data_IF_326731914394
#
_entry.id   IF_326731914394
#
_cell.length_a   1.000
_cell.length_b   1.000
_cell.length_c   1.000
_cell.angle_alpha   90.00
_cell.angle_beta   90.00
_cell.angle_gamma   90.00
#
_symmetry.space_group_name_H-M   'P 1'
#
loop_
_entity.id
_entity.type
_entity.pdbx_description
1 polymer ?
#
# COMPACT_ATOMS: atom_id res chain seq x y z
N UNK A 1 -43.75 -45.89 -33.85
CA UNK A 1 -44.49 -45.81 -35.08
C UNK A 1 -43.67 -44.05 -35.81
N UNK A 2 -43.06 -45.01 -37.07
CA UNK A 2 -42.35 -44.17 -38.17
C UNK A 2 -41.37 -42.77 -37.31
N UNK A 3 -39.99 -43.15 -37.88
CA UNK A 3 -39.39 -42.88 -39.11
C UNK A 3 -39.66 -41.47 -40.03
N UNK A 4 -38.58 -40.65 -39.80
CA UNK A 4 -37.93 -40.69 -40.99
C UNK A 4 -36.37 -39.75 -40.78
N UNK A 5 -35.33 -40.33 -41.60
CA UNK A 5 -34.16 -39.69 -41.38
C UNK A 5 -33.84 -38.40 -42.97
N UNK A 6 -33.56 -37.39 -42.96
CA UNK A 6 -32.56 -37.59 -44.09
C UNK A 6 -32.19 -35.66 -43.77
N UNK A 7 -31.03 -34.93 -44.12
CA UNK A 7 -29.53 -35.76 -44.95
C UNK A 7 -28.47 -34.50 -45.40
N UNK A 8 -27.33 -35.25 -44.87
CA UNK A 8 -26.11 -34.80 -45.33
C UNK A 8 -26.49 -34.13 -46.37
N UNK A 9 -25.82 -32.66 -46.65
CA UNK A 9 -24.50 -32.08 -47.37
C UNK A 9 -23.84 -31.58 -47.11
N UNK A 10 -22.48 -31.94 -47.74
CA UNK A 10 -21.22 -31.04 -47.58
C UNK A 10 -20.95 -30.02 -49.23
N UNK A 11 -20.83 -29.00 -48.80
CA UNK A 11 -19.87 -28.20 -50.01
C UNK A 11 -18.89 -27.61 -49.81
N UNK A 12 -17.69 -28.19 -50.00
CA UNK A 12 -16.56 -27.41 -50.58
C UNK A 12 -16.17 -26.43 -51.46
N UNK A 13 -15.60 -25.54 -51.29
CA UNK A 13 -15.23 -24.56 -52.45
C UNK A 13 -13.94 -24.09 -52.23
N UNK A 14 -12.90 -24.60 -52.87
CA UNK A 14 -11.84 -24.30 -52.88
C UNK A 14 -11.98 -23.24 -54.56
N UNK A 15 -11.60 -22.19 -54.65
CA UNK A 15 -11.21 -21.13 -55.30
C UNK A 15 -9.85 -20.56 -54.72
N UNK A 16 -8.66 -20.68 -55.43
CA UNK A 16 -8.15 -20.31 -55.74
C UNK A 16 -7.68 -19.10 -56.65
N UNK A 17 -7.77 -18.10 -56.35
CA UNK A 17 -7.41 -16.92 -57.82
C UNK A 17 -6.29 -16.26 -57.38
N UNK A 18 -4.67 -16.80 -57.90
CA UNK A 18 -3.95 -15.89 -58.47
C UNK A 18 -3.78 -14.76 -59.30
N UNK A 19 -3.83 -13.58 -58.91
CA UNK A 19 -3.35 -12.79 -60.11
C UNK A 19 -3.39 -11.17 -59.34
N UNK A 20 -2.50 -10.37 -59.57
CA UNK A 20 -1.91 -8.85 -59.63
C UNK A 20 -1.48 -8.14 -58.66
N UNK A 21 -0.44 -8.00 -58.34
CA UNK A 21 0.13 -6.80 -57.69
C UNK A 21 0.21 -5.72 -58.88
N UNK A 22 0.04 -4.35 -58.23
CA UNK A 22 -0.14 -2.89 -58.33
C UNK A 22 1.03 -2.50 -57.61
N UNK A 23 2.50 -2.54 -58.02
CA UNK A 23 3.68 -1.68 -57.40
C UNK A 23 3.05 -0.71 -57.52
N UNK A 24 2.73 0.06 -56.09
CA UNK A 24 2.20 1.86 -56.27
C UNK A 24 2.66 2.13 -55.12
N UNK A 25 4.41 2.51 -55.49
CA UNK A 25 5.05 3.56 -54.77
C UNK A 25 4.38 4.29 -54.02
N UNK A 26 4.10 4.57 -52.66
CA UNK A 26 3.73 5.69 -52.02
C UNK A 26 4.69 6.33 -51.63
N UNK A 27 5.20 7.07 -51.34
CA UNK A 27 6.24 7.97 -50.49
C UNK A 27 4.81 8.53 -50.04
N UNK A 28 5.30 8.71 -48.55
CA UNK A 28 4.73 10.08 -47.52
C UNK A 28 3.63 9.43 -46.56
N UNK A 29 3.68 8.57 -45.38
CA UNK A 29 2.74 8.53 -44.76
C UNK A 29 3.66 7.94 -43.19
N UNK A 30 3.93 9.04 -42.14
CA UNK A 30 4.38 8.35 -41.03
C UNK A 30 3.73 7.57 -40.30
N UNK A 31 4.89 6.34 -40.33
CA UNK A 31 4.33 5.31 -39.70
C UNK A 31 3.90 5.34 -38.48
N UNK A 32 2.53 5.30 -37.83
CA UNK A 32 2.36 5.34 -36.19
C UNK A 32 3.19 4.29 -36.45
N UNK A 33 3.94 4.22 -34.96
CA UNK A 33 5.07 3.74 -34.94
C UNK A 33 4.06 2.61 -33.96
N UNK A 34 4.64 1.08 -33.97
CA UNK A 34 3.18 0.10 -33.09
C UNK A 34 3.32 0.40 -31.46
N UNK A 35 1.74 0.47 -31.29
CA UNK A 35 1.88 0.39 -29.77
C UNK A 35 2.38 -0.31 -28.85
N UNK A 36 3.41 -0.10 -28.13
CA UNK A 36 3.90 -0.28 -27.26
C UNK A 36 2.92 -0.41 -25.64
N UNK A 37 2.89 -1.94 -25.16
CA UNK A 37 1.96 -1.91 -23.95
C UNK A 37 2.26 -2.73 -23.01
N UNK A 38 2.92 -1.87 -22.12
CA UNK A 38 3.12 -2.36 -20.48
C UNK A 38 1.93 -2.76 -19.72
N UNK A 39 2.08 -4.14 -19.81
CA UNK A 39 1.19 -4.69 -18.83
C UNK A 39 1.21 -4.88 -17.31
N UNK A 40 0.19 -4.51 -16.31
CA UNK A 40 0.25 -4.79 -15.01
C UNK A 40 -0.32 -5.25 -14.61
N UNK A 41 0.51 -6.71 -13.71
CA UNK A 41 -1.01 -7.27 -13.15
C UNK A 41 -1.03 -6.50 -11.67
N UNK A 42 -2.23 -7.08 -10.93
CA UNK A 42 -2.79 -6.40 -10.04
C UNK A 42 -3.30 -7.93 -8.79
N UNK A 43 -2.63 -7.95 -7.91
CA UNK A 43 -2.62 -8.60 -7.33
C UNK A 43 -3.52 -8.03 -5.63
N UNK A 44 -4.59 -7.94 -5.32
CA UNK A 44 -4.91 -7.35 -4.21
C UNK A 44 -6.49 -8.03 -3.85
N UNK A 45 -6.53 -7.72 -2.43
CA UNK A 45 -8.05 -8.05 -2.03
C UNK A 45 -8.98 -6.99 -2.54
N UNK A 46 -10.11 -7.31 -3.41
CA UNK A 46 -10.94 -6.08 -4.26
C UNK A 46 -12.46 -6.45 -3.42
N UNK A 47 -13.02 -7.74 -2.98
CA UNK A 47 -14.25 -8.22 -2.61
C UNK A 47 -14.26 -8.06 -1.35
N UNK A 48 -13.20 -8.66 -0.76
CA UNK A 48 -12.88 -9.25 0.97
C UNK A 48 -13.00 -8.11 2.25
N UNK A 49 -12.65 -8.38 3.41
CA UNK A 49 -12.79 -7.37 3.99
C UNK A 49 -11.64 -6.16 4.29
N UNK A 50 -10.26 -5.83 3.13
CA UNK A 50 -9.63 -5.08 2.90
C UNK A 50 -10.32 -4.34 1.56
N UNK A 51 -11.18 -4.62 0.93
CA UNK A 51 -11.41 -4.19 -0.10
C UNK A 51 -11.78 -2.54 -0.32
N UNK A 52 -12.50 -2.21 0.66
CA UNK A 52 -12.88 -1.13 1.30
C UNK A 52 -12.23 -0.23 1.09
N UNK A 53 -10.82 -0.40 1.80
CA UNK A 53 -9.71 0.40 1.49
C UNK A 53 -8.77 0.03 0.60
N UNK A 54 -8.75 -0.85 -0.15
CA UNK A 54 -7.59 -1.74 -1.36
C UNK A 54 -8.29 -1.07 -2.33
N UNK A 55 -9.88 -1.05 -2.90
CA UNK A 55 -9.81 -0.40 -4.48
C UNK A 55 -10.07 1.07 -4.67
N UNK A 56 -10.09 2.19 -3.52
CA UNK A 56 -9.82 3.08 -3.80
C UNK A 56 -8.07 3.78 -4.23
N UNK A 57 -7.30 3.00 -3.25
CA UNK A 57 -5.86 2.26 -3.63
C UNK A 57 -5.48 2.37 -4.57
N UNK A 58 -6.40 1.12 -5.18
CA UNK A 58 -6.10 0.57 -7.03
C UNK A 58 -6.35 1.74 -7.58
N UNK A 59 -7.66 2.04 -7.51
CA UNK A 59 -8.39 2.96 -8.28
C UNK A 59 -7.55 4.60 -8.50
N UNK A 60 -7.04 4.97 -7.72
CA UNK A 60 -5.77 6.03 -7.50
C UNK A 60 -4.37 5.85 -8.34
N UNK A 61 -4.16 4.84 -8.31
CA UNK A 61 -2.85 4.23 -9.00
C UNK A 61 -2.79 4.18 -10.09
N UNK A 62 -4.13 3.38 -10.56
CA UNK A 62 -4.59 3.03 -11.89
C UNK A 62 -5.09 4.61 -12.65
N UNK A 63 -5.89 5.25 -12.39
CA UNK A 63 -6.24 6.41 -12.44
C UNK A 63 -4.92 7.67 -12.53
N UNK A 64 -3.73 7.23 -11.95
CA UNK A 64 -2.47 8.07 -12.00
C UNK A 64 -1.93 7.58 -13.42
N UNK A 65 -1.22 6.70 -13.97
CA UNK A 65 -1.35 6.00 -14.40
C UNK A 65 -2.19 6.32 -15.93
N UNK A 66 -3.02 5.74 -16.17
CA UNK A 66 -3.97 5.98 -16.97
C UNK A 66 -4.99 7.92 -17.75
N UNK A 67 -4.94 8.50 -16.40
CA UNK A 67 -5.54 9.49 -16.67
C UNK A 67 -4.88 10.81 -16.34
N UNK A 68 -3.71 10.65 -15.51
CA UNK A 68 -3.03 11.99 -15.07
C UNK A 68 -1.67 11.84 -15.52
N UNK A 69 -0.91 10.75 -15.61
CA UNK A 69 0.60 10.83 -16.37
C UNK A 69 0.55 11.62 -18.02
N UNK A 70 -0.51 10.69 -18.50
CA UNK A 70 -0.99 11.14 -20.24
C UNK A 70 -1.46 12.55 -20.05
N UNK A 71 -1.86 13.38 -19.56
CA UNK A 71 -2.23 14.83 -19.29
C UNK A 71 -1.46 16.04 -18.30
N UNK A 72 -0.26 15.17 -17.47
CA UNK A 72 0.65 16.37 -17.58
C UNK A 72 1.63 17.10 -18.07
N UNK A 73 2.67 17.68 -17.49
CA UNK A 73 3.11 17.84 -18.68
C UNK A 73 4.39 17.82 -18.90
N UNK A 74 4.71 16.70 -18.62
CA UNK A 74 5.90 15.04 -18.97
C UNK A 74 5.26 13.96 -18.64
N UNK A 75 4.58 13.70 -20.22
CA UNK A 75 3.53 11.97 -20.31
C UNK A 75 4.37 11.45 -20.93
N UNK A 76 4.22 10.37 -20.87
CA UNK A 76 5.23 9.14 -21.10
C UNK A 76 4.79 9.06 -22.64
N UNK A 77 5.95 8.79 -23.43
CA UNK A 77 5.77 8.72 -25.01
C UNK A 77 4.39 7.88 -25.41
N UNK A 78 3.85 9.25 -26.06
CA UNK A 78 2.18 8.65 -27.15
C UNK A 78 1.98 7.01 -27.34
N UNK A 79 3.14 6.89 -27.64
CA UNK A 79 3.33 5.14 -28.05
C UNK A 79 3.53 4.23 -27.00
N UNK A 80 3.30 4.20 -25.45
CA UNK A 80 3.50 3.82 -24.45
C UNK A 80 2.08 4.02 -23.88
N UNK A 81 1.80 2.71 -23.97
CA UNK A 81 -0.12 2.20 -22.94
C UNK A 81 0.38 1.25 -21.70
N UNK A 82 -0.34 1.49 -20.64
CA UNK A 82 -0.03 1.03 -19.75
C UNK A 82 -1.55 -0.27 -19.35
N UNK A 83 -1.64 -1.14 -19.52
CA UNK A 83 -2.51 -2.08 -19.25
C UNK A 83 -3.06 -3.11 -17.97
N UNK A 84 -3.92 -3.00 -17.18
CA UNK A 84 -3.89 -3.58 -16.29
C UNK A 84 -4.89 -4.93 -16.36
N UNK A 85 -4.00 -5.91 -15.22
CA UNK A 85 -4.88 -7.43 -14.81
C UNK A 85 -5.12 -7.68 -13.37
N UNK A 86 -6.26 -7.82 -13.42
CA UNK A 86 -6.67 -7.84 -11.79
C UNK A 86 -6.52 -9.12 -11.56
N UNK A 87 -6.58 -9.61 -10.31
CA UNK A 87 -6.53 -10.76 -9.44
C UNK A 87 -7.68 -10.77 -7.89
N UNK A 88 -8.32 -10.85 -7.85
CA UNK A 88 -9.02 -10.80 -6.46
C UNK A 88 -8.38 -12.18 -5.42
N UNK A 89 -7.87 -11.80 -4.39
CA UNK A 89 -7.35 -12.37 -3.43
C UNK A 89 -8.70 -12.86 -2.70
N UNK A 90 -9.28 -11.91 -1.88
CA UNK A 90 -10.46 -11.83 -1.05
C UNK A 90 -9.93 -11.96 0.00
N UNK A 91 -8.81 -11.22 0.47
CA UNK A 91 -8.07 -11.40 1.37
C UNK A 91 -7.93 -13.08 2.13
N UNK A 92 -8.37 -14.17 1.33
CA UNK A 92 -7.48 -15.28 1.21
C UNK A 92 -6.44 -15.81 0.74
N UNK A 93 -5.52 -16.20 1.74
CA UNK A 93 -4.21 -16.30 1.61
C UNK A 93 -3.64 -17.53 0.30
N UNK A 94 -4.68 -18.40 0.65
CA UNK A 94 -4.67 -19.47 -0.52
C UNK A 94 -4.80 -19.12 -1.71
N UNK A 95 -5.07 -17.80 -2.37
CA UNK A 95 -5.33 -17.35 -3.66
C UNK A 95 -4.27 -16.80 -4.27
N UNK A 96 -3.26 -16.56 -3.39
CA UNK A 96 -1.94 -15.45 -3.45
C UNK A 96 -1.08 -16.64 -4.46
N UNK A 97 -0.80 -17.45 -4.68
CA UNK A 97 -0.39 -18.45 -5.26
C UNK A 97 -0.93 -18.53 -6.85
N UNK A 98 -1.65 -18.88 -6.55
CA UNK A 98 -2.75 -19.44 -7.65
C UNK A 98 -3.19 -17.70 -8.25
N UNK A 99 -3.36 -17.01 -8.09
CA UNK A 99 -3.29 -15.27 -8.36
C UNK A 99 -2.00 -15.26 -9.53
N UNK A 100 -0.95 -14.92 -8.81
CA UNK A 100 0.57 -14.37 -9.06
C UNK A 100 0.64 -15.78 -10.14
N UNK A 101 0.41 -16.72 -9.77
CA UNK A 101 0.77 -17.66 -11.31
C UNK A 101 -0.17 -17.14 -12.83
N UNK A 102 -1.72 -17.28 -12.22
CA UNK A 102 -2.84 -16.67 -13.27
C UNK A 102 -1.94 -15.27 -14.00
N UNK A 103 -1.73 -14.32 -12.93
CA UNK A 103 -0.96 -12.84 -13.99
C UNK A 103 -0.19 -13.33 -14.76
N UNK A 104 1.05 -14.16 -14.21
CA UNK A 104 2.11 -14.36 -15.17
C UNK A 104 1.86 -14.74 -16.19
N UNK A 105 0.81 -15.87 -16.31
CA UNK A 105 0.47 -16.81 -17.36
C UNK A 105 -0.28 -16.21 -18.42
N UNK A 106 -0.83 -14.91 -18.04
CA UNK A 106 -1.37 -13.40 -18.82
C UNK A 106 -0.32 -12.61 -19.72
N UNK A 107 1.05 -12.99 -18.93
CA UNK A 107 2.35 -12.23 -19.93
C UNK A 107 2.39 -11.08 -19.24
N UNK A 108 2.17 -10.52 -17.52
CA UNK A 108 2.25 -9.38 -17.51
C UNK A 108 3.69 -8.84 -16.95
N UNK A 109 3.56 -7.82 -17.50
CA UNK A 109 5.69 -7.42 -17.44
C UNK A 109 5.91 -7.10 -15.70
N UNK A 110 5.17 -6.59 -15.13
CA UNK A 110 5.45 -6.28 -13.61
C UNK A 110 3.94 -6.51 -12.89
N UNK A 111 3.95 -6.55 -11.67
CA UNK A 111 3.28 -7.09 -10.28
C UNK A 111 3.05 -6.08 -9.85
N UNK A 112 2.14 -5.28 -9.44
CA UNK A 112 1.58 -4.60 -7.82
C UNK A 112 0.83 -5.65 -6.60
N UNK A 113 1.83 -5.77 -5.52
CA UNK A 113 0.62 -6.44 -4.90
C UNK A 113 0.34 -5.80 -3.63
N UNK A 114 -0.83 -5.89 -2.69
CA UNK A 114 -1.14 -5.25 -2.10
C UNK A 114 -0.71 -5.37 -0.62
N UNK A 115 -0.70 -6.53 -0.45
CA UNK A 115 -1.50 -7.10 0.58
C UNK A 115 -0.10 -7.90 1.39
N UNK A 116 1.14 -7.24 2.39
CA UNK A 116 2.25 -8.12 3.10
C UNK A 116 2.24 -9.27 3.04
N UNK A 117 0.84 -9.36 3.51
CA UNK A 117 1.23 -11.11 3.88
C UNK A 117 1.60 -12.13 2.31
N UNK A 118 0.30 -11.53 0.80
CA UNK A 118 0.36 -12.03 -0.23
C UNK A 118 2.21 -12.40 -0.81
N UNK A 119 2.74 -11.53 -0.45
CA UNK A 119 4.35 -11.02 -0.73
C UNK A 119 5.03 -12.02 0.47
N UNK A 120 4.73 -11.98 1.16
CA UNK A 120 5.49 -13.20 2.43
C UNK A 120 5.67 -14.31 1.78
N UNK A 121 4.38 -14.54 1.14
CA UNK A 121 3.92 -16.51 1.03
C UNK A 121 4.79 -16.68 -0.64
N UNK A 122 4.39 -15.57 -1.23
CA UNK A 122 5.45 -15.96 -2.47
C UNK A 122 6.84 -15.62 -2.41
N UNK A 123 7.57 -15.37 -1.33
CA UNK A 123 8.83 -15.63 -0.72
C UNK A 123 9.89 -15.39 -1.78
N UNK A 124 10.75 -15.98 -2.30
CA UNK A 124 11.89 -15.93 -3.32
C UNK A 124 10.99 -16.31 -4.82
N UNK A 125 9.76 -16.14 -5.17
CA UNK A 125 9.25 -16.74 -6.35
C UNK A 125 9.45 -15.66 -7.31
N UNK A 126 9.31 -14.82 -6.87
CA UNK A 126 9.44 -13.36 -8.29
C UNK A 126 11.15 -13.28 -8.65
N UNK A 127 12.25 -13.06 -7.24
CA UNK A 127 13.13 -13.58 -7.69
C UNK A 127 13.52 -14.50 -8.84
N UNK A 128 12.66 -15.67 -8.62
CA UNK A 128 13.32 -16.92 -9.68
C UNK A 128 12.81 -17.08 -10.28
N UNK A 129 11.07 -16.19 -10.67
CA UNK A 129 10.54 -16.27 -12.10
C UNK A 129 10.93 -14.86 -12.81
N UNK A 130 12.06 -14.15 -12.54
CA UNK A 130 12.34 -12.62 -13.07
C UNK A 130 11.33 -11.95 -13.23
N UNK A 131 9.68 -11.80 -12.01
CA UNK A 131 9.05 -10.93 -11.80
C UNK A 131 9.31 -9.69 -10.89
N UNK A 132 9.54 -8.08 -11.85
CA UNK A 132 9.27 -7.88 -10.77
C UNK A 132 8.17 -7.14 -10.31
N UNK A 133 8.31 -7.17 -8.83
CA UNK A 133 6.89 -6.82 -7.90
C UNK A 133 6.62 -5.19 -7.19
N UNK A 134 6.30 -4.24 -7.17
CA UNK A 134 5.97 -3.10 -6.50
C UNK A 134 5.14 -3.66 -5.56
N UNK A 135 4.77 -2.65 -4.21
CA UNK A 135 3.46 -3.64 -3.18
C UNK A 135 4.21 -2.16 -2.45
N UNK A 136 2.85 -2.11 -1.44
CA UNK A 136 2.73 -0.74 -0.59
C UNK A 136 3.86 -0.99 0.90
N UNK A 137 2.97 -2.11 1.40
CA UNK A 137 3.58 -2.76 2.63
C UNK A 137 4.86 -3.33 2.62
N UNK A 138 6.12 -3.04 3.13
CA UNK A 138 7.39 -3.84 3.28
C UNK A 138 7.32 -4.89 4.78
N UNK A 139 7.94 -5.55 4.45
CA UNK A 139 8.04 -6.70 5.56
C UNK A 139 9.77 -7.22 5.70
N UNK A 140 10.45 -7.16 6.60
CA UNK A 140 11.70 -7.29 6.85
C UNK A 140 12.19 -8.47 6.20
N UNK A 141 11.46 -9.24 6.08
CA UNK A 141 11.86 -10.55 5.33
C UNK A 141 12.02 -10.23 3.75
N UNK A 142 11.73 -9.27 3.22
CA UNK A 142 11.44 -8.84 1.73
C UNK A 142 12.50 -7.78 1.94
N UNK A 143 12.94 -7.06 2.26
CA UNK A 143 14.05 -5.57 2.28
C UNK A 143 15.52 -6.06 1.38
N UNK A 144 16.05 -7.42 1.37
CA UNK A 144 17.17 -7.72 1.11
C UNK A 144 16.58 -8.28 -0.56
N UNK A 145 15.58 -8.34 -1.22
CA UNK A 145 15.24 -8.99 -2.69
C UNK A 145 15.23 -8.35 -3.53
N UNK A 146 15.70 -8.28 -4.56
CA UNK A 146 16.03 -7.91 -6.03
C UNK A 146 15.06 -7.36 -6.67
N UNK A 147 14.12 -8.54 -7.01
CA UNK A 147 12.95 -8.24 -8.02
C UNK A 147 11.75 -7.44 -7.30
N UNK A 148 11.42 -6.96 -5.95
CA UNK A 148 10.79 -6.34 -4.95
C UNK A 148 11.44 -5.17 -4.89
N UNK A 149 10.11 -4.37 -4.94
CA UNK A 149 10.10 -2.87 -4.19
C UNK A 149 9.06 -2.45 -3.17
N UNK A 150 9.35 -1.38 -2.23
CA UNK A 150 8.23 -0.93 -1.12
C UNK A 150 8.49 0.53 -1.11
N UNK A 151 7.03 0.92 -1.37
CA UNK A 151 6.75 1.88 -1.65
C UNK A 151 6.90 2.85 -0.11
N UNK A 152 6.10 1.75 1.27
CA UNK A 152 5.90 2.17 2.64
C UNK A 152 6.91 1.99 3.13
N UNK A 153 7.24 2.33 4.48
CA UNK A 153 7.92 2.45 5.39
C UNK A 153 7.09 0.89 5.94
N UNK A 154 8.70 -0.36 6.45
CA UNK A 154 8.35 -1.46 6.86
C UNK A 154 7.46 -1.49 8.36
N UNK A 155 6.88 -2.70 8.07
CA UNK A 155 5.93 -2.78 9.50
C UNK A 155 6.93 -2.96 10.95
N UNK A 156 7.96 -3.04 10.40
CA UNK A 156 8.86 -3.66 12.07
C UNK A 156 9.15 -1.95 12.35
N UNK A 157 9.66 -1.47 11.44
CA UNK A 157 9.95 0.24 11.78
C UNK A 157 8.66 0.90 12.57
N UNK A 158 7.55 0.75 11.80
CA UNK A 158 6.57 1.66 12.48
C UNK A 158 6.18 1.20 14.15
N UNK A 159 6.54 -0.06 14.25
CA UNK A 159 6.57 -0.57 15.73
C UNK A 159 7.47 0.37 16.32
N UNK A 160 8.45 0.24 15.63
CA UNK A 160 9.93 0.90 16.36
C UNK A 160 9.78 2.47 16.88
N UNK A 161 9.31 3.21 15.53
CA UNK A 161 9.01 4.49 15.92
C UNK A 161 7.36 5.17 16.48
N UNK A 162 6.70 3.93 16.92
CA UNK A 162 5.24 4.19 17.92
C UNK A 162 6.39 4.34 19.67
N UNK A 163 7.36 2.97 19.48
CA UNK A 163 8.21 3.58 20.85
C UNK A 163 8.73 4.25 20.94
N UNK A 164 9.58 4.70 20.26
CA UNK A 164 10.48 5.96 19.91
C UNK A 164 9.60 7.31 20.46
N UNK A 165 8.41 7.19 19.99
CA UNK A 165 7.59 8.60 20.05
C UNK A 165 6.70 8.58 21.84
N UNK A 166 6.41 7.13 21.87
CA UNK A 166 6.17 7.32 23.10
C UNK A 166 7.07 7.09 24.78
N UNK A 167 8.67 7.33 24.12
CA UNK A 167 9.72 7.34 24.85
C UNK A 167 10.10 9.19 25.18
N UNK A 168 9.63 9.97 23.90
CA UNK A 168 9.38 11.08 23.86
C UNK A 168 8.66 12.23 24.18
N UNK A 169 7.12 11.64 24.07
CA UNK A 169 6.06 12.08 24.59
C UNK A 169 5.86 11.76 26.32
N UNK A 170 6.64 10.68 27.18
CA UNK A 170 6.06 11.10 28.13
C UNK A 170 6.87 11.10 29.02
N UNK A 171 6.16 11.87 30.06
CA UNK A 171 6.81 13.16 31.27
C UNK A 171 7.26 12.28 32.25
N UNK A 172 8.99 11.61 31.97
CA UNK A 172 9.33 10.90 33.14
C UNK A 172 9.48 11.37 34.59
N UNK A 173 9.85 12.98 34.40
CA UNK A 173 9.99 13.76 36.03
C UNK A 173 8.65 14.12 36.44
N UNK A 174 7.83 14.02 36.06
CA UNK A 174 6.85 14.70 36.31
C UNK A 174 5.71 13.36 36.96
N UNK A 175 5.78 12.18 36.04
CA UNK A 175 4.97 10.84 36.79
C UNK A 175 6.22 10.23 37.78
N UNK A 176 7.41 10.63 37.35
CA UNK A 176 8.02 9.68 38.54
C UNK A 176 7.92 7.91 38.42
N UNK A 177 7.96 8.08 36.90
CA UNK A 177 7.84 5.98 36.96
C UNK A 177 7.62 6.27 35.24
N UNK A 178 8.73 5.00 34.28
CA UNK A 178 8.08 4.91 33.01
C UNK A 178 6.46 4.83 32.50
N UNK A 179 6.03 4.62 31.28
CA UNK A 179 5.13 4.85 30.59
C UNK A 179 4.84 3.04 31.11
N UNK A 180 3.48 2.74 31.45
CA UNK A 180 3.43 1.37 30.79
C UNK A 180 2.38 1.11 29.70
N UNK A 181 3.02 -0.02 28.86
CA UNK A 181 2.64 0.24 27.22
C UNK A 181 1.92 -1.34 26.97
N UNK A 182 1.15 -1.68 26.00
CA UNK A 182 0.40 -2.74 25.93
C UNK A 182 0.62 -2.77 24.58
N UNK A 183 0.33 -3.49 23.63
CA UNK A 183 0.43 -4.09 22.11
C UNK A 183 -1.24 -4.98 22.22
N UNK A 184 -1.92 -4.43 21.26
CA UNK A 184 -3.06 -5.58 20.84
C UNK A 184 -2.95 -5.55 19.20
N UNK A 185 -3.17 -6.63 18.90
CA UNK A 185 -2.98 -7.09 17.28
C UNK A 185 -3.89 -7.82 16.61
N UNK A 186 -3.78 -8.68 15.48
CA UNK A 186 -4.11 -9.73 14.51
C UNK A 186 -3.30 -10.85 15.11
N UNK A 187 -4.05 -12.29 14.88
CA UNK A 187 -2.76 -13.36 14.90
C UNK A 187 -2.11 -13.31 13.36
N UNK A 188 -1.46 -12.52 13.13
CA UNK A 188 -1.14 -12.46 11.76
C UNK A 188 0.28 -12.55 11.84
N UNK A 189 1.06 -12.66 10.61
CA UNK A 189 2.64 -12.33 10.53
C UNK A 189 3.18 -11.12 10.54
N UNK A 190 2.43 -10.47 9.91
CA UNK A 190 2.41 -8.72 10.05
C UNK A 190 2.72 -8.10 11.37
N UNK A 191 1.65 -8.67 12.38
CA UNK A 191 1.62 -8.42 13.64
C UNK A 191 2.83 -8.99 14.52
N UNK A 192 3.34 -9.78 14.40
CA UNK A 192 4.99 -10.56 14.83
C UNK A 192 5.59 -9.24 14.35
N UNK A 193 6.15 -8.81 13.41
CA UNK A 193 6.94 -7.96 12.75
C UNK A 193 6.57 -6.82 13.25
N UNK A 194 5.67 -6.25 13.21
CA UNK A 194 5.31 -5.11 14.02
C UNK A 194 5.50 -4.96 15.80
N UNK A 195 5.32 -6.47 16.59
CA UNK A 195 6.01 -6.68 17.75
C UNK A 195 7.66 -6.60 18.04
N UNK A 196 7.92 -7.16 16.24
CA UNK A 196 9.32 -7.06 16.34
C UNK A 196 10.34 -5.66 16.65
N UNK A 197 9.52 -4.92 15.89
CA UNK A 197 10.03 -3.32 16.08
C UNK A 197 10.09 -2.68 17.49
N UNK A 198 8.96 -3.14 18.18
CA UNK A 198 8.50 -2.79 19.81
C UNK A 198 9.81 -3.71 20.77
N UNK A 199 9.98 -4.58 20.44
CA UNK A 199 10.79 -5.59 20.84
C UNK A 199 12.43 -5.14 20.67
N UNK A 200 12.45 -4.86 19.71
CA UNK A 200 14.44 -3.80 19.65
C UNK A 200 14.41 -2.65 20.33
N UNK A 201 13.37 -1.85 20.53
CA UNK A 201 13.16 -0.60 21.47
C UNK A 201 13.48 -0.70 22.73
N UNK A 202 12.37 -1.54 23.15
CA UNK A 202 12.88 -2.47 24.41
C UNK A 202 13.59 -2.59 24.57
N UNK A 203 14.50 -3.55 24.15
CA UNK A 203 16.10 -4.34 24.44
C UNK A 203 17.15 -3.25 24.44
N UNK A 204 17.08 -1.87 22.97
CA UNK A 204 17.76 -1.07 23.54
C UNK A 204 17.71 0.41 24.89
N UNK A 205 16.08 -0.31 24.95
CA UNK A 205 15.86 0.76 25.95
C UNK A 205 15.10 0.50 27.45
N UNK A 206 15.46 -0.72 28.30
CA UNK A 206 15.01 -1.27 28.98
C UNK A 206 14.27 -0.98 30.30
N UNK A 207 14.99 0.21 30.87
CA UNK A 207 14.69 1.00 31.58
C UNK A 207 13.12 2.12 31.61
N UNK A 208 13.11 2.56 30.02
CA UNK A 208 12.19 3.16 29.76
C UNK A 208 10.70 3.29 29.31
N UNK A 209 10.39 1.66 29.74
CA UNK A 209 8.84 1.02 29.59
C UNK A 209 8.96 -0.28 30.44
N UNK A 210 7.22 -0.03 30.92
CA UNK A 210 6.87 -1.07 31.53
C UNK A 210 5.89 -1.82 31.14
N UNK A 211 6.14 -2.92 30.58
CA UNK A 211 5.55 -3.86 29.50
C UNK A 211 4.31 -4.67 30.11
N UNK A 212 3.03 -3.94 29.23
CA UNK A 212 1.93 -4.83 29.61
C UNK A 212 1.79 -6.35 29.40
N UNK A 213 1.98 -6.14 28.23
CA UNK A 213 1.85 -7.95 27.16
C UNK A 213 1.65 -7.45 25.92
N UNK A 214 1.39 -8.72 24.87
CA UNK A 214 1.14 -8.13 23.78
C UNK A 214 -0.24 -8.93 23.37
N UNK A 215 -1.49 -8.81 23.23
CA UNK A 215 -2.72 -9.58 22.95
C UNK A 215 -3.10 -9.37 22.02
N UNK A 216 -3.25 -10.70 21.01
CA UNK A 216 -4.06 -11.24 20.10
C UNK A 216 -5.27 -11.12 19.90
N UNK A 217 -5.92 -10.80 18.50
CA UNK A 217 -7.47 -11.27 18.51
C UNK A 217 -7.15 -11.94 17.01
N UNK A 218 -8.60 -12.48 16.55
CA UNK A 218 -8.30 -13.25 15.22
C UNK A 218 -8.91 -12.30 14.46
N UNK A 219 -8.52 -12.23 13.20
CA UNK A 219 -8.96 -11.24 11.69
C UNK A 219 -10.76 -11.81 11.82
N UNK A 220 -11.45 -10.34 11.79
CA UNK A 220 -12.73 -9.95 11.65
C UNK A 220 -12.93 -10.28 12.99
N UNK A 221 -12.19 -10.34 14.39
CA UNK A 221 -12.90 -10.14 15.70
C UNK A 221 -13.24 -8.82 16.08
N UNK A 222 -14.60 -8.09 16.44
CA UNK A 222 -14.68 -7.27 17.55
C UNK A 222 -15.58 -7.06 18.94
N UNK A 223 -15.17 -8.33 19.44
CA UNK A 223 -15.63 -8.48 20.79
C UNK A 223 -13.92 -8.18 21.51
N UNK A 224 -13.78 -7.39 22.29
CA UNK A 224 -12.18 -7.38 23.13
C UNK A 224 -12.66 -6.66 24.49
N UNK A 225 -13.66 -7.64 25.40
CA UNK A 225 -13.90 -7.43 26.53
C UNK A 225 -12.40 -7.98 27.03
N UNK A 226 -11.99 -9.03 27.00
CA UNK A 226 -11.13 -9.84 28.04
C UNK A 226 -9.44 -9.04 27.48
N UNK A 227 -9.23 -8.74 25.81
CA UNK A 227 -7.66 -7.57 25.75
C UNK A 227 -7.75 -6.23 26.50
N UNK A 228 -9.29 -5.68 26.31
CA UNK A 228 -9.41 -4.19 27.17
C UNK A 228 -9.64 -4.29 29.15
N UNK A 229 -9.59 -5.52 29.43
CA UNK A 229 -9.58 -5.86 30.83
C UNK A 229 -7.81 -5.73 31.15
N UNK A 230 -7.27 -6.43 30.16
CA UNK A 230 -5.68 -6.76 30.49
C UNK A 230 -5.13 -5.35 30.13
N UNK A 231 -5.37 -4.31 29.27
CA UNK A 231 -4.72 -3.28 29.02
C UNK A 231 -5.64 -2.02 29.35
N UNK A 232 -6.12 -1.96 30.28
CA UNK A 232 -6.95 -0.57 30.53
C UNK A 232 -6.08 -0.34 31.23
N UNK A 233 -5.15 -0.75 32.16
CA UNK A 233 -4.09 -0.20 33.07
C UNK A 233 -2.56 0.52 32.44
N UNK A 234 -3.17 0.44 31.05
CA UNK A 234 -1.64 0.78 30.14
C UNK A 234 -1.67 2.41 30.13
N UNK A 235 -0.62 3.19 30.33
CA UNK A 235 -0.70 4.46 29.77
C UNK A 235 -1.09 4.59 28.17
N UNK A 236 -0.26 3.86 27.18
CA UNK A 236 -0.29 3.43 25.88
C UNK A 236 -0.28 2.34 25.60
N UNK A 237 -1.43 2.09 24.77
CA UNK A 237 -1.91 1.14 23.93
C UNK A 237 -1.44 1.21 22.62
N UNK A 238 -0.78 0.49 21.75
CA UNK A 238 0.11 -0.15 20.78
C UNK A 238 -1.14 -0.60 20.16
N UNK A 239 -2.25 -0.63 18.75
CA UNK A 239 -2.76 -1.17 18.52
C UNK A 239 -2.81 -1.03 16.45
N UNK A 240 -2.42 -2.50 16.47
CA UNK A 240 -2.53 -3.18 14.72
C UNK A 240 -3.22 -3.70 14.80
N UNK A 241 -4.51 -3.31 14.76
CA UNK A 241 -5.72 -3.43 14.06
C UNK A 241 -6.44 -2.32 13.02
N UNK A 242 -7.35 -2.83 12.34
CA UNK A 242 -7.74 -1.81 11.63
C UNK A 242 -9.76 -1.89 11.20
N UNK A 243 -9.96 -1.06 10.57
CA UNK A 243 -11.24 -0.73 9.97
C UNK A 243 -12.26 -1.53 11.13
N UNK A 244 -13.31 -2.05 11.28
CA UNK A 244 -14.75 -2.29 12.32
C UNK A 244 -13.82 -2.39 13.09
N UNK A 245 -12.53 -3.33 13.38
CA UNK A 245 -11.82 -4.14 14.68
C UNK A 245 -11.61 -2.59 15.51
N UNK A 246 -10.84 -2.14 14.55
CA UNK A 246 -10.17 -0.74 15.44
C UNK A 246 -11.33 -0.07 16.16
N UNK A 247 -12.57 0.24 15.47
CA UNK A 247 -13.53 1.02 16.11
C UNK A 247 -14.00 0.02 17.05
N UNK A 248 -14.58 -1.03 17.15
CA UNK A 248 -14.71 -1.73 18.37
C UNK A 248 -14.11 -1.97 19.08
N UNK A 249 -12.58 -2.22 19.09
CA UNK A 249 -11.62 -1.54 20.36
C UNK A 249 -11.94 -0.42 21.33
N UNK A 250 -11.32 0.85 19.97
CA UNK A 250 -11.77 2.25 20.87
C UNK A 250 -12.97 2.13 21.78
N UNK A 251 -14.13 1.84 20.74
CA UNK A 251 -15.11 1.98 21.82
C UNK A 251 -15.55 1.20 22.91
N UNK A 252 -15.02 -0.05 23.18
CA UNK A 252 -14.76 -0.89 24.32
C UNK A 252 -13.82 -0.54 25.24
N UNK A 253 -12.65 -0.27 24.80
CA UNK A 253 -11.59 0.40 25.49
C UNK A 253 -12.08 1.89 26.34
N UNK A 254 -13.13 2.68 25.76
CA UNK A 254 -13.36 3.98 26.29
C UNK A 254 -14.81 3.87 27.33
N UNK A 255 -15.61 2.61 26.62
CA UNK A 255 -16.16 2.72 27.67
C UNK A 255 -16.26 1.46 29.02
N UNK A 256 -15.05 0.88 28.37
CA UNK A 256 -14.11 -0.02 30.21
C UNK A 256 -13.52 0.57 30.70
N UNK A 257 -13.67 2.26 30.48
CA UNK A 257 -12.75 3.31 31.09
C UNK A 257 -11.26 3.67 31.13
N UNK A 258 -10.75 3.23 29.44
CA UNK A 258 -9.39 3.46 29.37
C UNK A 258 -9.69 4.63 28.84
N UNK A 259 -8.32 5.52 29.45
CA UNK A 259 -8.12 7.10 29.55
C UNK A 259 -6.72 7.26 28.33
N UNK A 260 -6.11 6.44 28.83
CA UNK A 260 -4.91 6.63 28.12
C UNK A 260 -4.94 6.72 26.25
N UNK A 261 -3.67 6.80 25.89
CA UNK A 261 -2.98 7.32 24.61
C UNK A 261 -3.65 5.53 23.48
N UNK A 262 -4.01 5.82 22.51
CA UNK A 262 -3.76 4.77 21.82
C UNK A 262 -3.24 5.03 20.18
N UNK A 263 -2.37 4.15 19.56
CA UNK A 263 -1.59 4.59 18.61
C UNK A 263 -1.72 3.43 17.44
N UNK A 264 -1.61 4.08 16.36
CA UNK A 264 -1.79 2.81 15.82
C UNK A 264 -0.35 2.50 14.45
N UNK A 265 -0.40 2.29 13.46
CA UNK A 265 0.23 2.83 12.09
C UNK A 265 -0.74 3.06 11.13
N UNK A 266 -0.28 2.95 9.90
CA UNK A 266 -0.87 3.71 8.56
C UNK A 266 -1.95 3.23 8.47
N UNK A 267 -2.07 1.63 8.93
CA UNK A 267 -3.21 1.14 8.23
C UNK A 267 -4.54 0.92 9.33
N UNK A 268 -4.03 2.10 10.51
CA UNK A 268 -5.49 1.89 11.11
C UNK A 268 -6.35 2.95 11.20
N UNK A 269 -5.53 3.80 11.86
CA UNK A 269 -7.36 5.36 11.65
C UNK A 269 -6.91 5.72 10.28
N UNK A 270 -5.53 6.02 9.50
CA UNK A 270 -5.72 7.03 8.39
C UNK A 270 -6.37 5.86 7.09
N UNK A 271 -6.11 4.40 7.05
CA UNK A 271 -6.27 3.83 5.79
C UNK A 271 -7.89 3.61 6.13
N UNK A 272 -9.10 3.13 7.01
CA UNK A 272 -9.87 3.21 7.31
C UNK A 272 -10.98 4.21 7.68
N UNK A 273 -10.79 5.43 7.91
CA UNK A 273 -10.87 6.05 8.33
C UNK A 273 -12.68 6.41 8.05
N UNK A 274 -13.31 6.81 7.23
CA UNK A 274 -14.71 6.97 7.14
C UNK A 274 -15.37 5.41 7.67
N UNK A 275 -14.38 4.37 7.77
CA UNK A 275 -15.16 3.42 8.49
C UNK A 275 -15.24 3.29 9.98
N UNK A 276 -13.73 4.00 10.77
CA UNK A 276 -13.81 4.44 11.91
C UNK A 276 -14.62 5.58 12.73
N UNK A 277 -14.71 6.57 11.76
CA UNK A 277 -15.74 7.61 12.46
C UNK A 277 -16.91 6.81 12.00
N UNK A 278 -17.49 6.27 11.11
CA UNK A 278 -18.51 5.74 11.29
C UNK A 278 -19.66 4.33 12.15
N UNK A 279 -18.56 4.11 12.59
CA UNK A 279 -18.73 3.31 13.71
C UNK A 279 -18.55 3.29 14.87
N UNK A 280 -17.53 3.68 15.34
CA UNK A 280 -17.51 4.68 17.03
C UNK A 280 -18.33 4.94 17.91
N UNK A 281 -19.44 5.29 17.48
CA UNK A 281 -20.16 6.04 18.18
C UNK A 281 -20.21 7.54 18.26
N UNK A 282 -18.87 8.00 18.71
CA UNK A 282 -18.89 9.19 19.10
C UNK A 282 -17.41 9.67 18.92
N UNK A 283 -16.91 11.12 18.22
CA UNK A 283 -15.45 11.59 17.92
C UNK A 283 -15.22 11.56 18.95
N UNK A 284 -15.56 12.53 19.95
CA UNK A 284 -14.89 12.27 21.60
C UNK A 284 -14.22 11.15 21.92
N UNK A 285 -14.16 9.82 21.42
CA UNK A 285 -13.74 8.32 21.72
C UNK A 285 -12.43 8.58 21.09
N UNK A 286 -12.14 9.42 20.51
CA UNK A 286 -10.90 9.23 19.58
C UNK A 286 -9.85 10.70 19.91
N UNK A 287 -9.95 10.80 21.65
CA UNK A 287 -8.93 11.69 22.75
C UNK A 287 -7.79 11.00 22.52
N UNK A 288 -6.49 11.24 22.19
CA UNK A 288 -5.47 11.14 22.42
C UNK A 288 -5.17 9.98 21.83
N UNK A 289 -5.90 10.22 20.51
CA UNK A 289 -5.37 9.28 19.41
C UNK A 289 -4.17 9.19 18.50
N UNK A 290 -3.33 8.85 18.19
CA UNK A 290 -2.50 8.48 17.37
C UNK A 290 -2.28 7.91 16.26
N UNK A 291 -1.39 8.23 15.01
CA UNK A 291 -0.84 7.12 14.50
C UNK A 291 0.84 7.60 13.72
N UNK A 292 1.37 6.70 13.07
CA UNK A 292 2.52 7.14 12.54
C UNK A 292 2.57 7.13 11.12
N UNK A 293 2.99 7.63 10.16
CA UNK A 293 3.41 7.72 9.07
C UNK A 293 4.28 8.62 8.23
N UNK A 294 5.03 8.45 6.98
CA UNK A 294 5.80 9.16 6.12
C UNK A 294 5.38 10.00 5.08
N UNK A 295 4.06 10.02 5.24
CA UNK A 295 3.53 10.82 3.84
C UNK A 295 2.52 12.22 4.84
N UNK A 296 2.36 13.47 3.84
CA UNK A 296 1.99 14.56 4.50
C UNK A 296 -0.14 14.05 4.62
N UNK A 297 -0.18 14.57 5.41
CA UNK A 297 -1.46 14.96 5.20
C UNK A 297 -2.58 15.94 4.49
N UNK A 298 -3.77 15.18 4.53
CA UNK A 298 -4.46 16.67 3.56
C UNK A 298 -5.01 17.88 3.75
N UNK A 299 -4.65 18.07 5.25
CA UNK A 299 -4.30 19.70 5.54
C UNK A 299 -2.60 20.14 5.62
N UNK A 300 -2.02 19.43 5.00
CA UNK A 300 -0.63 20.02 4.79
C UNK A 300 -0.70 20.78 3.57
N UNK A 301 -0.14 21.71 3.60
CA UNK A 301 0.15 22.38 2.09
C UNK A 301 1.55 22.43 0.64
N UNK A 302 1.19 21.21 0.30
CA UNK A 302 2.42 20.34 -0.31
C UNK A 302 1.60 19.68 -1.60
N UNK A 303 3.07 19.86 -2.82
CA UNK A 303 1.98 19.52 -4.16
C UNK A 303 1.57 18.09 -3.98
N UNK A 304 2.00 17.19 -3.57
CA UNK A 304 1.34 15.86 -3.79
C UNK A 304 -0.20 16.26 -3.30
N UNK A 305 -0.42 16.32 -2.33
CA UNK A 305 -2.01 16.24 -1.46
C UNK A 305 -2.57 17.88 -2.28
N UNK A 306 -2.20 18.97 -2.74
CA UNK A 306 -2.81 19.22 -4.04
C UNK A 306 -3.29 18.48 -5.08
N UNK A 307 -2.35 17.63 -5.83
CA UNK A 307 -2.43 17.05 -6.85
C UNK A 307 -3.49 15.87 -6.50
N UNK A 308 -3.43 15.11 -5.03
CA UNK A 308 -4.76 14.31 -4.54
C UNK A 308 -6.08 14.64 -4.66
N UNK A 309 -6.14 16.10 -4.04
CA UNK A 309 -7.38 17.12 -4.20
C UNK A 309 -7.95 17.53 -5.73
N UNK A 310 -7.14 17.75 -6.61
CA UNK A 310 -7.04 18.00 -8.05
C UNK A 310 -7.61 16.60 -8.82
N UNK A 311 -6.95 15.91 -8.59
CA UNK A 311 -7.56 14.59 -9.21
C UNK A 311 -9.06 13.88 -8.49
N UNK A 312 -8.96 14.12 -6.81
CA UNK A 312 -10.62 13.47 -6.27
C UNK A 312 -11.56 14.63 -7.62
N UNK A 313 -11.27 16.30 -7.45
CA UNK A 313 -12.24 16.93 -8.04
C UNK A 313 -12.65 16.56 -9.58
N UNK A 314 -11.31 16.50 -10.39
CA UNK A 314 -11.36 15.88 -11.68
C UNK A 314 -11.74 15.15 -12.33
N UNK A 315 -11.58 13.54 -11.18
CA UNK A 315 -11.91 12.01 -12.06
C UNK A 315 -12.29 11.71 -10.92
N UNK A 316 -13.17 11.80 -9.88
CA UNK A 316 -14.31 11.23 -8.81
C UNK A 316 -15.41 11.58 -8.60
N UNK A 317 -16.19 10.48 -8.77
CA UNK A 317 -17.69 10.96 -8.59
C UNK A 317 -17.79 12.29 -7.35
N UNK A 318 -18.93 13.10 -7.77
CA UNK A 318 -18.90 14.13 -6.51
C UNK A 318 -19.68 13.05 -5.40
N UNK A 319 -20.08 12.10 -5.49
CA UNK A 319 -20.68 11.40 -4.02
C UNK A 319 -19.70 10.69 -2.80
N UNK A 320 -18.17 10.71 -3.79
CA UNK A 320 -17.50 9.33 -3.30
C UNK A 320 -15.89 10.83 -2.74
N UNK A 321 -16.36 11.84 -3.14
CA UNK A 321 -15.46 12.64 -2.69
C UNK A 321 -15.16 13.25 -1.34
N UNK A 322 -15.66 13.30 -0.74
CA UNK A 322 -16.17 13.49 0.83
C UNK A 322 -14.84 12.29 1.41
N UNK A 323 -15.51 11.20 1.30
CA UNK A 323 -14.95 10.30 1.81
C UNK A 323 -13.84 9.83 1.41
N UNK A 324 -13.21 9.90 0.03
CA UNK A 324 -12.28 9.86 -0.21
C UNK A 324 -10.75 10.82 0.50
N UNK A 325 -11.28 12.00 0.85
CA UNK A 325 -10.46 12.98 1.53
C UNK A 325 -10.42 13.06 2.94
N UNK A 326 -11.04 12.29 3.43
CA UNK A 326 -10.60 11.61 4.78
C UNK A 326 -9.63 10.20 4.89
N UNK A 327 -9.07 9.61 3.73
CA UNK A 327 -8.15 8.14 3.73
C UNK A 327 -7.37 8.76 3.11
N UNK A 328 -6.64 7.73 4.01
CA UNK A 328 -4.58 7.15 2.96
C UNK A 328 -5.05 6.92 1.90
N UNK A 329 -5.95 6.42 1.46
CA UNK A 329 -5.99 5.99 0.10
C UNK A 329 -5.53 6.01 -1.01
N UNK A 330 -6.22 7.25 -1.52
CA UNK A 330 -5.80 8.35 -2.27
C UNK A 330 -4.10 8.18 -2.77
N UNK A 331 -3.78 9.00 -1.49
CA UNK A 331 -2.13 9.18 -0.98
C UNK A 331 -1.46 8.09 -1.70
N UNK A 332 -1.69 6.94 -0.94
CA UNK A 332 -1.11 5.70 -0.89
C UNK A 332 -1.45 4.96 -2.57
N UNK A 333 -1.94 5.36 -3.16
CA UNK A 333 -2.53 4.95 -5.06
C UNK A 333 -1.53 5.80 -5.94
N UNK A 334 -1.28 7.25 -5.30
CA UNK A 334 -0.23 8.10 -6.19
C UNK A 334 1.02 7.76 -5.69
N UNK A 335 1.42 7.80 -4.63
CA UNK A 335 2.42 7.07 -3.95
C UNK A 335 3.03 5.68 -5.00
N UNK A 336 2.19 4.47 -5.38
CA UNK A 336 2.10 3.96 -5.97
C UNK A 336 2.56 3.61 -7.52
N UNK A 337 1.41 5.07 -8.00
CA UNK A 337 1.79 5.38 -9.27
C UNK A 337 2.92 6.12 -9.47
N UNK A 338 3.30 7.10 -9.17
CA UNK A 338 4.70 7.79 -9.03
C UNK A 338 6.02 6.77 -9.17
N UNK A 339 5.92 5.16 -8.06
CA UNK A 339 6.99 4.72 -8.03
C UNK A 339 6.99 3.66 -9.40
N UNK A 340 5.45 3.60 -10.30
CA UNK A 340 5.95 2.64 -11.35
C UNK A 340 5.44 3.51 -12.43
N UNK A 341 5.54 4.66 -12.49
CA UNK A 341 5.56 5.62 -13.90
C UNK A 341 7.26 5.62 -13.41
N UNK A 342 7.92 6.24 -12.36
CA UNK A 342 9.68 6.14 -12.59
C UNK A 342 10.27 4.70 -13.23
N UNK A 343 9.67 3.73 -12.71
CA UNK A 343 10.51 2.71 -12.98
C UNK A 343 10.22 2.50 -14.71
N UNK A 344 9.10 2.76 -15.01
CA UNK A 344 8.89 2.81 -16.95
C UNK A 344 9.19 3.44 -17.34
N UNK A 345 9.99 5.15 -16.55
CA UNK A 345 10.70 5.91 -17.40
C UNK A 345 11.79 5.62 -17.43
N UNK A 346 12.49 5.04 -16.19
CA UNK A 346 13.91 4.71 -15.92
C UNK A 346 14.35 3.28 -16.94
N UNK A 347 13.28 2.23 -17.36
CA UNK A 347 13.00 1.64 -18.07
C UNK A 347 13.65 1.60 -19.51
N UNK A 348 12.34 2.95 -19.80
CA UNK A 348 12.67 3.32 -21.24
C UNK A 348 13.87 4.17 -21.34
N UNK A 349 14.35 5.09 -21.15
CA UNK A 349 15.55 5.86 -20.73
C UNK A 349 16.92 4.97 -20.77
N UNK A 350 16.23 3.86 -20.62
CA UNK A 350 17.68 2.34 -20.29
C UNK A 350 18.08 2.04 -21.66
N UNK A 351 16.63 0.96 -22.49
CA UNK A 351 17.33 0.69 -23.42
C UNK A 351 15.71 0.78 -24.20
N UNK A 352 15.42 2.04 -24.48
CA UNK A 352 14.42 2.40 -25.64
C UNK A 352 12.73 1.70 -24.98
N UNK A 353 11.88 2.26 -25.45
CA UNK A 353 10.45 2.09 -25.35
C UNK A 353 10.47 0.84 -25.80
N UNK A 354 10.53 0.25 -27.14
CA UNK A 354 10.52 -0.86 -28.00
C UNK A 354 10.99 -2.32 -27.23
N UNK A 355 11.86 -2.01 -25.80
CA UNK A 355 12.87 -3.12 -25.43
C UNK A 355 12.58 -3.11 -24.32
N UNK A 356 11.28 -2.51 -23.86
CA UNK A 356 10.91 -2.82 -22.07
C UNK A 356 10.45 -4.33 -22.06
N UNK A 357 11.10 -4.73 -21.09
CA UNK A 357 10.72 -5.96 -20.31
C UNK A 357 10.77 -5.82 -19.02
N UNK A 358 10.52 -7.43 -18.11
CA UNK A 358 10.46 -7.43 -17.03
C UNK A 358 12.17 -7.69 -16.22
N UNK A 359 12.36 -7.33 -17.08
CA UNK A 359 14.30 -7.09 -16.23
C UNK A 359 14.49 -5.65 -16.58
N UNK A 360 14.06 -4.81 -17.53
CA UNK A 360 14.61 -3.35 -17.78
C UNK A 360 13.42 -3.09 -16.92
N UNK A 361 12.36 -3.06 -16.31
CA UNK A 361 11.46 -2.94 -15.70
C UNK A 361 11.78 -2.95 -13.95
N UNK A 362 12.86 -3.87 -13.73
CA UNK A 362 12.89 -4.26 -12.32
C UNK A 362 14.51 -3.20 -12.55
N UNK A 363 15.09 -2.99 -13.49
CA UNK A 363 16.49 -2.31 -13.38
C UNK A 363 15.95 -1.07 -13.22
N UNK A 364 14.73 -0.76 -13.98
CA UNK A 364 13.71 0.71 -13.95
C UNK A 364 13.46 1.44 -12.28
N UNK A 365 13.59 0.07 -11.82
CA UNK A 365 12.80 0.02 -9.91
C UNK A 365 14.15 0.06 -9.00
N UNK A 366 15.72 -0.43 -9.58
CA UNK A 366 16.46 -0.12 -8.62
C UNK A 366 17.18 1.23 -8.82
N UNK A 367 16.28 2.39 -10.04
CA UNK A 367 17.19 3.23 -10.50
C UNK A 367 16.35 4.30 -10.03
N UNK A 368 15.12 4.30 -9.24
CA UNK A 368 14.64 5.04 -8.85
C UNK A 368 15.43 5.76 -7.68
N UNK A 369 15.12 7.61 -8.32
CA UNK A 369 16.19 8.02 -7.35
C UNK A 369 15.13 9.71 -7.35
N UNK A 370 14.24 9.62 -6.22
CA UNK A 370 13.62 11.15 -6.49
C UNK A 370 13.03 11.78 -5.09
N UNK A 371 13.39 12.69 -5.01
CA UNK A 371 13.05 13.91 -3.98
C UNK A 371 11.85 14.63 -4.31
N UNK A 372 10.70 14.05 -3.74
CA UNK A 372 9.49 14.55 -3.15
C UNK A 372 8.97 15.40 -2.27
N UNK A 373 8.30 16.75 -2.90
CA UNK A 373 8.33 17.85 -1.54
C UNK A 373 7.62 17.19 -0.90
N UNK A 374 7.12 17.25 0.81
CA UNK A 374 6.17 16.80 1.60
C UNK A 374 6.40 15.19 1.87
N UNK A 375 7.36 14.63 1.72
CA UNK A 375 7.75 13.52 1.52
C UNK A 375 9.34 13.31 2.59
N UNK A 376 9.48 12.37 3.92
CA UNK A 376 10.25 13.05 4.96
C UNK A 376 11.76 12.23 4.16
N UNK A 377 11.34 11.27 3.19
CA UNK A 377 12.58 10.70 2.79
C UNK A 377 13.03 11.02 1.22
N UNK A 378 14.34 11.14 0.94
CA UNK A 378 14.93 11.00 -0.66
C UNK A 378 14.31 9.47 -1.07
N UNK A 379 13.57 9.31 -2.21
CA UNK A 379 13.00 7.87 -2.93
C UNK A 379 14.41 7.64 -3.49
N UNK A 380 15.28 6.47 -2.51
CA UNK A 380 16.10 5.75 -3.44
C UNK A 380 16.29 3.90 -2.42
N UNK A 381 16.79 3.39 -3.66
CA UNK A 381 16.69 1.79 -3.34
C UNK A 381 18.25 2.24 -3.33
N UNK A 382 18.64 1.38 -1.81
CA UNK A 382 20.23 1.14 -1.75
C UNK A 382 20.47 -0.56 -1.39
N UNK A 383 21.74 -0.91 -1.56
CA UNK A 383 22.28 -2.12 -1.85
C UNK A 383 21.51 -2.89 -0.79
N UNK A 384 21.22 -3.01 0.18
CA UNK A 384 20.58 -3.42 1.87
C UNK A 384 19.17 -3.57 1.58
N UNK A 385 18.43 -2.79 1.02
CA UNK A 385 17.03 -2.33 1.41
C UNK A 385 16.28 -1.63 -0.10
N UNK A 386 15.20 -2.30 -0.05
CA UNK A 386 14.45 -2.42 -1.31
C UNK A 386 13.16 -1.38 -0.93
N UNK A 387 13.28 -0.94 0.03
CA UNK A 387 12.17 0.36 0.43
C UNK A 387 12.50 1.31 0.44
N UNK A 388 11.35 2.02 -0.46
CA UNK A 388 11.76 3.40 -0.44
C UNK A 388 11.62 4.94 0.91
N UNK A 389 10.90 4.67 2.06
CA UNK A 389 10.34 5.31 2.97
C UNK A 389 11.05 4.30 4.38
N UNK A 390 11.28 4.98 5.01
CA UNK A 390 12.00 5.00 6.66
C UNK A 390 11.72 5.62 7.87
N UNK A 391 11.84 7.16 7.59
CA UNK A 391 11.59 8.10 8.03
C UNK A 391 10.28 8.37 8.47
N UNK A 392 9.63 8.62 9.63
CA UNK A 392 8.20 8.30 10.17
C UNK A 392 7.77 9.80 11.19
N UNK A 393 6.20 10.63 11.16
CA UNK A 393 6.04 11.31 11.94
C UNK A 393 5.55 10.78 13.08
N UNK A 394 4.86 10.92 13.64
CA UNK A 394 3.54 10.79 14.62
C UNK A 394 2.42 12.15 14.00
N UNK A 395 0.75 11.56 14.15
CA UNK A 395 -0.03 12.26 13.71
C UNK A 395 -0.59 12.26 14.93
N UNK A 396 -1.19 13.37 15.44
CA UNK A 396 -2.33 13.49 16.66
C UNK A 396 -3.81 13.94 16.10
N UNK A 397 -4.51 13.35 16.46
CA UNK A 397 -6.53 13.85 16.14
C UNK A 397 -6.74 14.78 16.78
N UNK A 398 -6.91 16.15 16.27
CA UNK A 398 -7.66 17.15 16.91
C UNK A 398 -9.16 16.77 17.42
N UNK A 399 -9.38 16.95 18.63
CA UNK A 399 -11.20 16.81 18.46
C UNK A 399 -11.90 18.29 18.43
N UNK A 400 -10.94 19.37 18.34
CA UNK A 400 -11.60 20.72 18.36
C UNK A 400 -11.55 21.01 17.14
N UNK A 401 -10.15 21.15 15.66
CA UNK A 401 -10.74 20.96 14.40
C UNK A 401 -11.42 19.73 13.87
N UNK A 402 -11.21 18.75 14.22
CA UNK A 402 -11.48 17.67 13.48
C UNK A 402 -11.09 16.94 12.62
N UNK A 403 -9.42 17.27 12.71
CA UNK A 403 -8.16 16.49 11.77
C UNK A 403 -6.99 16.35 12.40
N UNK A 404 -6.55 15.54 11.76
CA UNK A 404 -5.38 14.98 12.27
C UNK A 404 -3.98 15.89 11.75
N UNK A 405 -3.24 15.91 12.82
CA UNK A 405 -2.68 16.77 12.69
C UNK A 405 -1.02 16.53 12.75
N UNK A 406 0.20 16.28 12.14
CA UNK A 406 1.05 15.84 12.16
C UNK A 406 2.20 16.56 13.35
N UNK A 407 2.63 15.80 14.21
CA UNK A 407 3.85 16.50 15.23
C UNK A 407 4.66 16.84 14.56
N UNK A 408 5.61 17.88 15.06
CA UNK A 408 7.16 18.19 14.43
C UNK A 408 8.18 17.15 14.40
N UNK A 409 8.33 16.33 14.99
CA UNK A 409 9.24 15.35 15.21
C UNK A 409 9.06 14.70 14.16
N UNK A 410 10.64 13.96 13.52
CA UNK A 410 10.42 13.47 12.62
C UNK A 410 11.33 12.26 12.91
N UNK A 411 10.87 11.13 13.27
CA UNK A 411 11.44 9.48 13.58
C UNK A 411 12.48 9.00 12.55
N UNK A 412 13.61 8.74 12.99
CA UNK A 412 14.36 7.65 11.79
C UNK A 412 14.17 6.40 12.19
N UNK A 413 13.95 4.95 12.26
CA UNK A 413 13.91 4.11 12.69
C UNK A 413 15.54 3.83 12.39
N UNK A 414 16.19 3.27 12.96
CA UNK A 414 17.34 2.69 13.02
C UNK A 414 18.07 1.41 13.74
N UNK A 415 17.43 0.69 14.75
CA UNK A 415 17.02 -0.58 15.06
C UNK A 415 16.70 -1.67 14.02
N UNK A 416 15.34 -1.46 13.38
CA UNK A 416 15.00 -2.33 12.73
C UNK A 416 15.69 -2.28 11.08
N UNK A 417 16.50 -0.72 10.85
CA UNK A 417 16.74 -1.10 8.92
C UNK A 417 18.01 -1.43 9.48
N UNK A 418 18.20 -2.28 8.07
CA UNK A 418 19.49 -3.35 7.75
C UNK A 418 20.60 -2.52 8.09
N UNK A 419 21.92 -3.13 8.59
CA UNK A 419 22.51 -2.12 8.87
C UNK A 419 23.16 -3.41 7.56
N UNK A 420 24.33 -2.05 6.51
CA UNK A 420 25.03 -2.50 5.38
C UNK A 420 26.63 -2.98 5.73
#
# INVERSE_FOLDING_TARGET
>A
MKRRRAGLAILVLLVALLGALPALAGCGGGGEGEEIVIKIGVLADFTGTAGSAMQPTIQSFEDYLEKVVPNSDDPLPDKVKVQFTHFDTQLNYAKTTPGYLELKSRGVDLMVIMNAQDRELLGNRPDGDGMPTIGTMGLQSMLAKDWTLTTWSPIQSQGEVQMLWIMDDWDYVGKGRSPKVGHLAYNLSSSKYYQAGIDLVKAAYPDKFTWAGFEEGTLGNVSWGSQVTRLKSCDYIIVSVAGPMLSSFVSQARAGGYTGALLTGMEGFPGFWPLVTGQIGSMDQLYDCHYVAWWPWWNEDVPLIQDCKDYIDKYVKAEDREELRGTSSVISGRELGIAVEQAIRNAIEAVGAENVDSAALKDGMNAIDLQLEGYLDHWQRTANTNCLQWSQRAFEYSLTEGVWKPLPTVYQPTLSRPTG
#
